data_IF_803516621837
#
_entry.id   IF_803516621837
#
_cell.length_a   1.000
_cell.length_b   1.000
_cell.length_c   1.000
_cell.angle_alpha   90.00
_cell.angle_beta   90.00
_cell.angle_gamma   90.00
#
_symmetry.space_group_name_H-M   'P 1'
#
loop_
_entity.id
_entity.type
_entity.pdbx_description
1 polymer ?
#
# COMPACT_ATOMS: atom_id res chain seq x y z
N UNK A 1 7.29 9.15 -32.59
CA UNK A 1 6.51 8.40 -31.94
C UNK A 1 5.59 6.86 -32.73
N UNK A 2 5.41 6.49 -33.58
CA UNK A 2 5.94 5.22 -34.67
C UNK A 2 6.33 3.99 -34.17
N UNK A 3 7.60 4.69 -34.43
CA UNK A 3 8.53 3.36 -34.04
C UNK A 3 8.52 2.84 -32.16
N UNK A 4 8.05 3.37 -31.57
CA UNK A 4 7.72 3.51 -29.86
C UNK A 4 6.87 2.30 -29.72
N UNK A 5 5.75 2.87 -30.76
CA UNK A 5 4.31 2.18 -30.47
C UNK A 5 4.77 0.75 -30.85
N UNK A 6 5.13 0.43 -32.06
CA UNK A 6 5.24 -0.71 -33.05
C UNK A 6 6.15 -1.40 -32.08
N UNK A 7 7.66 -1.12 -31.23
CA UNK A 7 8.10 -1.90 -30.34
C UNK A 7 7.09 -2.52 -29.06
N UNK A 8 6.28 -1.81 -28.78
CA UNK A 8 5.43 -1.94 -27.44
C UNK A 8 4.17 -3.04 -28.11
N UNK A 9 4.29 -3.00 -29.74
CA UNK A 9 2.77 -3.48 -30.32
C UNK A 9 3.50 -5.04 -30.31
N UNK A 10 4.58 -4.69 -30.76
CA UNK A 10 4.90 -6.32 -31.36
C UNK A 10 5.65 -7.01 -30.26
N UNK A 11 7.40 -6.41 -29.92
CA UNK A 11 8.08 -7.26 -28.87
C UNK A 11 7.65 -7.18 -27.32
N UNK A 12 6.92 -6.01 -27.12
CA UNK A 12 6.35 -5.73 -25.86
C UNK A 12 5.18 -7.20 -25.67
N UNK A 13 4.45 -7.49 -26.86
CA UNK A 13 3.40 -8.57 -26.51
C UNK A 13 3.74 -9.67 -26.66
N UNK A 14 5.23 -10.35 -27.43
CA UNK A 14 5.53 -11.11 -27.61
C UNK A 14 6.03 -11.59 -26.70
N UNK A 15 6.82 -10.56 -25.58
CA UNK A 15 7.74 -11.19 -25.08
C UNK A 15 6.80 -11.39 -23.52
N UNK A 16 5.49 -10.99 -23.35
CA UNK A 16 4.24 -11.49 -22.62
C UNK A 16 3.85 -12.60 -22.80
N UNK A 17 3.79 -12.94 -24.31
CA UNK A 17 3.07 -14.13 -24.34
C UNK A 17 4.13 -15.27 -23.93
N UNK A 18 5.26 -14.89 -24.03
CA UNK A 18 6.53 -15.84 -23.72
C UNK A 18 6.24 -16.44 -22.26
N UNK A 19 5.97 -14.91 -21.41
CA UNK A 19 5.77 -15.83 -20.19
C UNK A 19 4.88 -15.94 -19.53
N UNK A 20 3.96 -15.91 -20.30
CA UNK A 20 1.90 -16.58 -20.15
C UNK A 20 2.18 -18.18 -20.23
N UNK A 21 3.46 -18.68 -21.22
CA UNK A 21 3.71 -19.85 -20.95
C UNK A 21 5.00 -20.15 -20.60
N UNK A 22 5.64 -19.57 -19.86
CA UNK A 22 6.79 -20.00 -18.63
C UNK A 22 6.23 -20.52 -17.54
N UNK A 23 6.90 -21.02 -16.84
CA UNK A 23 7.07 -22.01 -15.60
C UNK A 23 6.89 -20.95 -14.22
N UNK A 24 7.81 -19.89 -14.51
CA UNK A 24 7.54 -19.09 -13.66
C UNK A 24 5.85 -18.36 -12.69
N UNK A 25 5.80 -18.32 -11.65
CA UNK A 25 4.27 -17.91 -11.06
C UNK A 25 4.61 -16.12 -10.78
N UNK A 26 5.54 -15.85 -10.80
CA UNK A 26 5.66 -14.79 -10.70
C UNK A 26 6.40 -13.47 -12.19
N UNK A 27 6.08 -12.52 -12.01
CA UNK A 27 6.43 -11.51 -12.96
C UNK A 27 5.98 -10.06 -12.64
N UNK A 28 7.52 -9.57 -12.43
CA UNK A 28 7.19 -8.30 -12.27
C UNK A 28 7.41 -7.28 -13.66
N UNK A 29 7.24 -5.87 -13.78
CA UNK A 29 6.72 -4.83 -14.83
C UNK A 29 6.74 -4.04 -14.34
N UNK A 30 8.15 -3.17 -14.86
CA UNK A 30 8.88 -1.65 -13.77
C UNK A 30 8.07 -0.95 -14.09
N UNK A 31 7.30 -0.52 -15.18
CA UNK A 31 7.01 0.72 -15.38
C UNK A 31 5.46 0.68 -16.47
N UNK A 32 4.45 0.95 -16.15
CA UNK A 32 3.21 0.78 -16.98
C UNK A 32 2.83 2.46 -17.36
N UNK A 33 3.06 3.16 -18.62
CA UNK A 33 1.96 4.86 -18.20
C UNK A 33 1.57 5.18 -19.60
N UNK A 34 1.90 6.48 -20.09
CA UNK A 34 1.37 6.95 -21.39
C UNK A 34 2.04 6.55 -22.21
N UNK A 35 2.96 6.04 -22.47
CA UNK A 35 3.87 5.24 -23.76
C UNK A 35 3.16 3.65 -23.95
N UNK A 36 2.23 3.33 -23.35
CA UNK A 36 1.38 1.93 -23.57
C UNK A 36 0.15 2.57 -24.03
N UNK A 37 -0.75 3.62 -24.06
CA UNK A 37 -1.74 3.76 -24.08
C UNK A 37 -2.37 3.78 -25.08
N UNK A 38 -1.67 3.83 -26.59
CA UNK A 38 -2.25 3.29 -27.66
C UNK A 38 -1.73 2.25 -28.20
N UNK A 39 -0.93 1.16 -27.40
CA UNK A 39 -0.58 -0.08 -27.78
C UNK A 39 -1.20 -1.11 -27.10
N UNK A 40 -2.76 -1.29 -27.63
CA UNK A 40 -3.81 -2.29 -27.93
C UNK A 40 -3.92 -3.79 -28.01
N UNK A 41 -2.63 -3.82 -28.25
CA UNK A 41 -2.08 -5.17 -28.35
C UNK A 41 -1.04 -6.01 -27.12
N UNK A 42 -0.40 -4.60 -26.46
CA UNK A 42 0.38 -4.47 -25.41
C UNK A 42 -0.43 -4.55 -24.04
N UNK A 43 -1.53 -4.00 -24.26
CA UNK A 43 -2.55 -3.92 -23.10
C UNK A 43 -3.05 -5.05 -23.07
N UNK A 44 -3.53 -5.86 -24.15
CA UNK A 44 -4.48 -7.24 -23.63
C UNK A 44 -3.43 -7.85 -23.44
N UNK A 45 -2.22 -8.02 -23.87
CA UNK A 45 -1.05 -9.10 -23.26
C UNK A 45 -0.78 -8.80 -21.52
N UNK A 46 -0.96 -7.75 -21.02
CA UNK A 46 -0.73 -7.38 -19.86
C UNK A 46 -2.48 -7.81 -18.98
N UNK A 47 -3.33 -7.40 -19.51
CA UNK A 47 -4.51 -7.62 -18.81
C UNK A 47 -4.66 -9.36 -19.36
N UNK A 48 -3.74 -10.34 -19.97
CA UNK A 48 -3.96 -11.61 -20.01
C UNK A 48 -3.18 -12.28 -18.73
N UNK A 49 -1.53 -11.23 -18.38
CA UNK A 49 -1.09 -11.71 -18.00
C UNK A 49 -1.38 -11.86 -16.28
N UNK A 50 -2.11 -11.08 -16.38
CA UNK A 50 -2.76 -10.71 -14.67
C UNK A 50 -4.09 -11.74 -14.53
N UNK A 51 -4.48 -12.51 -15.42
CA UNK A 51 -5.32 -13.51 -15.12
C UNK A 51 -4.67 -15.25 -14.97
N UNK A 52 -3.61 -14.88 -15.31
CA UNK A 52 -2.82 -16.35 -15.25
C UNK A 52 -1.34 -16.12 -14.64
N UNK A 53 -1.22 -15.40 -13.79
CA UNK A 53 0.14 -15.20 -13.29
C UNK A 53 -0.07 -14.27 -12.16
N UNK A 54 0.51 -14.47 -11.23
CA UNK A 54 0.92 -13.11 -9.86
C UNK A 54 1.76 -12.21 -10.49
N UNK A 55 1.33 -10.95 -10.63
CA UNK A 55 2.01 -9.55 -11.14
C UNK A 55 2.45 -8.89 -10.15
N UNK A 56 3.69 -8.52 -10.08
CA UNK A 56 4.27 -7.11 -9.14
C UNK A 56 4.31 -6.37 -10.35
N UNK A 57 3.45 -4.95 -10.98
CA UNK A 57 3.67 -3.88 -11.42
C UNK A 57 3.75 -2.64 -10.78
N UNK A 58 4.71 -1.37 -11.64
CA UNK A 58 4.43 -0.13 -11.49
C UNK A 58 3.72 0.64 -11.93
N UNK A 59 2.80 1.15 -12.23
CA UNK A 59 2.01 1.96 -12.70
C UNK A 59 2.58 3.88 -12.84
N UNK A 60 2.12 4.39 -13.46
CA UNK A 60 2.76 5.82 -13.51
C UNK A 60 1.01 6.39 -12.87
N UNK A 61 0.97 7.58 -11.83
CA UNK A 61 -0.10 8.12 -11.54
C UNK A 61 -0.66 9.23 -12.69
N UNK A 62 -1.36 8.74 -13.69
CA UNK A 62 -2.19 9.35 -14.55
C UNK A 62 -3.04 9.22 -14.99
N UNK A 63 -4.00 10.06 -15.12
CA UNK A 63 -5.52 10.16 -15.64
C UNK A 63 -5.83 8.99 -17.04
N UNK A 64 -5.33 7.72 -17.58
CA UNK A 64 -5.40 6.93 -18.41
C UNK A 64 -6.61 5.47 -18.57
N UNK A 65 -7.38 5.94 -19.24
CA UNK A 65 -8.01 4.94 -19.62
C UNK A 65 -7.81 3.19 -19.29
N UNK A 66 -6.21 3.34 -19.69
CA UNK A 66 -6.00 1.57 -19.70
C UNK A 66 -5.43 1.57 -17.86
N UNK A 67 -4.83 2.38 -17.21
CA UNK A 67 -4.09 2.70 -15.71
C UNK A 67 -5.47 2.51 -14.59
N UNK A 68 -6.18 3.25 -15.25
CA UNK A 68 -7.79 3.56 -14.72
C UNK A 68 -8.92 2.17 -15.02
N UNK A 69 -8.34 1.41 -15.66
CA UNK A 69 -8.97 -0.24 -15.56
C UNK A 69 -8.41 -1.59 -15.01
N UNK A 70 -6.53 -0.95 -15.53
CA UNK A 70 -5.88 -1.87 -14.15
C UNK A 70 -5.94 -1.79 -12.64
N UNK A 71 -6.24 -0.64 -12.21
CA UNK A 71 -6.95 -0.06 -10.86
C UNK A 71 -7.95 -0.62 -10.14
N UNK A 72 -8.50 -0.33 -10.98
CA UNK A 72 -10.27 -1.03 -11.01
C UNK A 72 -10.66 -2.22 -10.77
N UNK A 73 -9.66 -3.48 -11.25
CA UNK A 73 -9.86 -4.94 -11.04
C UNK A 73 -9.92 -5.20 -9.83
N UNK A 74 -11.10 -6.08 -9.57
CA UNK A 74 -10.95 -6.64 -8.03
C UNK A 74 -10.09 -7.47 -7.92
N UNK A 75 -9.65 -8.10 -8.84
CA UNK A 75 -8.18 -9.22 -8.55
C UNK A 75 -6.75 -8.10 -8.16
N UNK A 76 -7.31 -6.98 -8.35
CA UNK A 76 -5.51 -6.07 -8.08
C UNK A 76 -5.67 -5.04 -7.38
N UNK A 77 -4.65 -5.81 -6.39
CA UNK A 77 -4.29 -4.63 -4.68
C UNK A 77 -3.56 -3.50 -5.05
N UNK A 78 -4.19 -1.95 -5.38
CA UNK A 78 -3.23 -0.46 -5.74
C UNK A 78 -2.75 -0.24 -4.53
N UNK A 79 -1.85 0.48 -4.40
CA UNK A 79 -0.42 0.99 -3.49
C UNK A 79 -0.44 2.23 -3.58
N UNK A 80 -1.26 3.53 -3.44
CA UNK A 80 -0.14 5.12 -3.73
C UNK A 80 0.30 4.75 -2.88
N UNK A 81 1.82 5.59 -3.48
CA UNK A 81 3.31 5.34 -2.68
C UNK A 81 3.11 6.28 -2.25
N UNK A 82 2.43 7.72 -2.47
CA UNK A 82 2.31 9.21 -2.25
C UNK A 82 1.43 9.02 -0.67
N UNK A 83 0.77 7.63 -0.89
CA UNK A 83 -0.70 7.45 -0.11
C UNK A 83 -0.65 5.78 0.51
N UNK A 84 0.72 5.76 1.35
CA UNK A 84 0.42 3.87 1.28
C UNK A 84 -0.32 3.48 2.07
N UNK A 85 -0.94 4.18 3.20
CA UNK A 85 -1.49 4.28 4.09
C UNK A 85 -3.10 4.27 3.95
N UNK A 86 -3.75 5.41 3.01
CA UNK A 86 -4.55 5.62 2.48
C UNK A 86 -6.00 4.97 2.63
N UNK A 87 -6.02 3.51 2.52
CA UNK A 87 -7.39 2.57 2.91
C UNK A 87 -6.91 1.77 4.16
N UNK A 88 -5.58 1.94 4.53
CA UNK A 88 -5.49 0.84 5.91
C UNK A 88 -6.06 1.76 7.18
N UNK A 89 -6.52 1.01 8.16
CA UNK A 89 -7.02 1.93 9.41
C UNK A 89 -5.86 1.21 10.63
N UNK A 90 -5.65 1.82 11.56
CA UNK A 90 -4.14 1.83 12.30
C UNK A 90 -4.78 1.37 13.99
N UNK A 91 -4.45 0.31 14.20
CA UNK A 91 -5.41 -0.24 16.04
C UNK A 91 -3.75 -0.41 16.74
N UNK A 92 -3.34 0.99 17.66
CA UNK A 92 -1.99 0.97 18.52
C UNK A 92 -2.51 -0.43 19.89
N UNK A 93 -2.07 -1.12 19.98
CA UNK A 93 -2.15 -1.98 20.94
C UNK A 93 -1.51 -1.27 22.23
N UNK A 94 -1.99 -0.92 23.43
CA UNK A 94 -1.34 -0.22 24.74
C UNK A 94 -2.48 -0.74 26.36
N UNK A 95 -2.68 -2.24 25.93
CA UNK A 95 -3.39 -2.56 27.37
C UNK A 95 -1.86 -3.45 27.50
N UNK A 96 -0.57 -3.56 27.57
CA UNK A 96 0.02 -4.37 28.09
C UNK A 96 0.42 -3.72 29.83
N UNK A 97 0.57 -4.73 30.41
CA UNK A 97 0.91 -4.02 31.84
C UNK A 97 2.24 -4.19 32.45
N UNK A 98 3.21 -4.29 31.51
CA UNK A 98 4.88 -3.95 31.64
C UNK A 98 5.34 -4.89 32.52
N UNK A 99 4.77 -5.74 33.39
CA UNK A 99 5.46 -6.58 34.39
C UNK A 99 6.71 -7.05 34.86
N UNK A 100 7.49 -6.81 33.51
CA UNK A 100 9.18 -7.49 33.54
C UNK A 100 9.56 -5.83 33.38
N UNK A 101 9.19 -4.92 33.47
CA UNK A 101 9.34 -3.44 33.79
C UNK A 101 8.88 -2.77 35.10
N UNK A 102 8.10 -3.44 35.56
CA UNK A 102 7.86 -3.28 37.16
C UNK A 102 7.29 -2.32 36.78
N UNK A 103 6.05 -1.87 35.68
CA UNK A 103 5.49 -0.28 36.09
C UNK A 103 4.88 -0.32 34.30
N UNK A 104 3.94 0.57 34.25
CA UNK A 104 3.23 1.22 32.57
C UNK A 104 4.54 1.47 31.54
N UNK A 105 5.46 0.49 31.13
CA UNK A 105 6.83 1.19 30.00
C UNK A 105 5.91 2.32 29.25
N UNK A 106 4.79 2.10 28.52
CA UNK A 106 4.46 3.27 27.81
C UNK A 106 4.23 4.88 28.09
N UNK A 107 4.18 4.67 29.47
CA UNK A 107 3.93 6.37 29.93
C UNK A 107 5.29 6.69 30.33
N UNK A 108 6.14 6.22 30.74
CA UNK A 108 7.68 6.40 31.10
C UNK A 108 8.47 7.24 29.67
N UNK A 109 9.50 8.44 29.61
CA UNK A 109 9.28 9.75 29.02
C UNK A 109 10.85 8.62 28.78
N UNK A 110 10.47 8.88 27.48
CA UNK A 110 11.82 8.52 25.95
C UNK A 110 11.79 9.92 25.73
N UNK A 111 13.14 9.63 25.45
CA UNK A 111 13.48 11.52 25.04
C UNK A 111 12.36 12.63 25.21
N UNK A 112 12.41 12.68 26.49
CA UNK A 112 11.09 13.93 26.68
C UNK A 112 9.82 13.73 26.27
N UNK A 113 9.63 12.80 25.97
CA UNK A 113 7.77 12.21 25.93
C UNK A 113 7.54 10.90 26.09
N UNK A 114 6.32 10.69 27.01
CA UNK A 114 5.82 9.07 27.16
C UNK A 114 6.21 8.15 25.50
N UNK A 115 6.17 6.98 25.96
CA UNK A 115 6.57 6.09 24.70
C UNK A 115 5.61 6.13 23.63
N UNK A 116 4.58 6.04 24.49
CA UNK A 116 3.06 5.55 23.71
C UNK A 116 2.94 7.01 22.70
N UNK A 117 3.67 7.92 23.30
CA UNK A 117 3.44 9.07 22.11
C UNK A 117 3.97 9.08 20.93
N UNK A 118 5.29 8.33 21.39
CA UNK A 118 6.14 8.10 19.90
C UNK A 118 5.09 7.16 18.86
N UNK A 119 4.72 6.30 18.73
CA UNK A 119 3.39 5.47 18.49
C UNK A 119 2.47 6.46 17.85
N UNK A 120 2.28 7.46 18.81
CA UNK A 120 0.89 7.98 18.07
C UNK A 120 1.33 9.33 16.92
N UNK A 121 3.00 9.67 17.47
CA UNK A 121 3.27 10.56 16.38
C UNK A 121 3.69 10.01 15.12
N UNK A 122 4.46 8.92 15.15
CA UNK A 122 4.68 7.78 13.85
C UNK A 122 3.35 7.62 13.05
N UNK A 123 2.64 7.33 13.55
CA UNK A 123 1.46 7.29 12.89
C UNK A 123 0.24 8.10 12.36
N UNK A 124 0.04 9.46 12.87
CA UNK A 124 -0.42 10.65 12.44
C UNK A 124 -0.24 10.96 10.95
N UNK A 125 -1.50 11.14 10.26
CA UNK A 125 -0.89 11.55 9.20
C UNK A 125 -0.90 10.67 8.25
N UNK A 126 -0.41 9.42 8.77
CA UNK A 126 -0.10 8.39 7.40
C UNK A 126 -1.42 7.18 7.52
N UNK A 127 -2.61 7.47 8.56
CA UNK A 127 -3.53 6.72 8.63
C UNK A 127 -4.90 7.68 8.78
N UNK A 128 -6.07 7.37 8.10
CA UNK A 128 -7.49 7.55 7.52
C UNK A 128 -8.41 7.81 8.61
N UNK A 129 -8.02 6.55 9.68
CA UNK A 129 -8.43 6.05 10.80
C UNK A 129 -7.50 5.28 12.08
N UNK A 130 -7.60 5.68 13.23
CA UNK A 130 -6.65 5.60 14.12
C UNK A 130 -7.53 4.95 15.52
N UNK A 131 -7.53 3.54 16.03
CA UNK A 131 -8.00 3.42 17.07
C UNK A 131 -6.88 2.94 18.25
N UNK A 132 -7.04 3.36 19.38
CA UNK A 132 -6.19 2.77 20.44
C UNK A 132 -6.59 2.04 21.09
N UNK A 133 -6.40 0.31 21.73
CA UNK A 133 -6.69 -0.13 22.36
C UNK A 133 -6.13 -0.15 23.45
N UNK A 134 -6.71 0.16 24.77
CA UNK A 134 -5.62 0.52 26.40
C UNK A 134 -6.55 -0.08 27.75
N UNK A 135 -6.10 -0.53 28.35
CA UNK A 135 -6.95 -0.44 29.84
C UNK A 135 -6.21 0.68 30.31
N UNK A 136 -5.52 1.10 30.32
CA UNK A 136 -4.92 2.29 31.65
C UNK A 136 -5.47 3.60 31.42
N UNK A 137 -5.96 3.99 32.05
CA UNK A 137 -6.80 5.74 31.97
C UNK A 137 -5.93 6.60 31.70
N UNK A 138 -5.03 6.83 32.20
CA UNK A 138 -3.81 7.72 31.64
C UNK A 138 -3.35 7.99 29.95
N UNK A 139 -3.61 7.06 29.40
CA UNK A 139 -3.33 6.55 27.64
C UNK A 139 -4.92 7.20 27.55
N UNK A 140 -5.35 6.57 27.85
CA UNK A 140 -7.04 7.12 27.72
C UNK A 140 -6.85 8.60 27.26
N UNK A 141 -6.83 9.19 28.82
CA UNK A 141 -6.97 10.72 28.41
C UNK A 141 -5.93 11.32 27.83
N UNK A 142 -4.84 10.90 27.21
CA UNK A 142 -4.14 11.15 26.49
C UNK A 142 -4.26 11.10 25.32
N UNK A 143 -4.86 10.17 24.60
CA UNK A 143 -5.51 10.20 23.51
C UNK A 143 -6.74 10.89 23.17
N UNK A 144 -7.61 10.98 24.05
CA UNK A 144 -8.35 12.03 24.47
C UNK A 144 -8.39 13.16 23.96
N UNK A 145 -6.86 13.83 25.08
CA UNK A 145 -6.74 15.26 24.12
C UNK A 145 -6.08 15.33 23.00
N UNK A 146 -5.98 14.61 21.76
CA UNK A 146 -5.32 14.44 20.71
C UNK A 146 -6.87 13.79 19.52
N UNK A 147 -7.72 13.89 20.19
CA UNK A 147 -9.04 13.43 19.72
C UNK A 147 -8.43 11.96 18.81
N UNK A 148 -7.92 10.89 19.74
CA UNK A 148 -7.91 9.88 19.06
C UNK A 148 -8.65 8.79 19.91
N UNK A 149 -9.70 8.29 18.96
CA UNK A 149 -10.48 7.05 19.60
C UNK A 149 -9.94 6.01 20.77
N UNK A 150 -10.48 5.70 21.49
CA UNK A 150 -9.85 4.35 22.49
C UNK A 150 -11.16 3.47 22.59
N UNK A 151 -11.01 1.75 22.43
CA UNK A 151 -11.47 0.88 23.18
C UNK A 151 -10.78 0.62 24.18
N UNK A 152 -11.51 0.58 25.25
CA UNK A 152 -11.14 0.12 26.58
C UNK A 152 -11.30 -1.63 26.94
#
# INVERSE_FOLDING_TARGET
>A
MQPVLESFCEKGTSFFNFFLNSSEAWITIDEIGYLENHAYSYQNAVKKLLTHKHVLMVIRKQNLDFLNELQSRSDVFAVDLDQPYGNAGCIIMASGQGTRFGGNKLLEAFHGKPLIQWALDATAGLFSRRLVVTVHKEIEQLCQKQAIPVLL
#
